data_IF_185229055664
#
_entry.id   IF_185229055664
#
_cell.length_a   1.000
_cell.length_b   1.000
_cell.length_c   1.000
_cell.angle_alpha   90.00
_cell.angle_beta   90.00
_cell.angle_gamma   90.00
#
_symmetry.space_group_name_H-M   'P 1'
#
loop_
_entity.id
_entity.type
_entity.pdbx_description
1 polymer ?
#
# COMPACT_ATOMS: atom_id res chain seq x y z
N UNK A 1 7.74 -16.57 -18.08
CA UNK A 1 6.68 -15.50 -17.22
C UNK A 1 7.68 -15.01 -16.80
N UNK A 2 9.14 -14.36 -17.34
CA UNK A 2 10.12 -14.03 -16.65
C UNK A 2 9.49 -12.39 -16.55
N UNK A 3 10.14 -11.68 -14.96
CA UNK A 3 9.50 -10.15 -14.91
C UNK A 3 8.66 -9.80 -14.25
N UNK A 4 7.10 -11.11 -14.22
CA UNK A 4 5.77 -10.14 -13.92
C UNK A 4 5.85 -10.41 -12.30
N UNK A 5 6.48 -10.45 -11.26
CA UNK A 5 6.21 -10.17 -10.03
C UNK A 5 7.50 -9.43 -10.01
N UNK A 6 6.93 -8.20 -9.41
CA UNK A 6 7.96 -7.00 -9.00
C UNK A 6 9.23 -7.26 -8.21
N UNK A 7 10.03 -6.38 -8.36
CA UNK A 7 11.16 -6.73 -7.80
C UNK A 7 11.01 -6.68 -6.02
N UNK A 8 10.30 -5.66 -5.86
CA UNK A 8 10.43 -4.94 -4.52
C UNK A 8 9.30 -6.06 -3.60
N UNK A 9 8.59 -6.71 -4.29
CA UNK A 9 7.04 -7.86 -4.00
C UNK A 9 8.27 -8.87 -3.28
N UNK A 10 9.28 -9.58 -4.44
CA UNK A 10 10.19 -10.79 -4.04
C UNK A 10 11.24 -10.22 -2.80
N UNK A 11 11.67 -9.10 -2.67
CA UNK A 11 12.64 -8.98 -2.19
C UNK A 11 12.34 -8.76 -0.84
N UNK A 12 11.60 -8.21 -0.80
CA UNK A 12 10.33 -7.51 0.62
C UNK A 12 9.80 -9.16 1.38
N UNK A 13 8.90 -9.64 0.66
CA UNK A 13 8.78 -10.98 0.75
C UNK A 13 10.20 -11.92 1.77
N UNK A 14 11.02 -11.99 0.84
CA UNK A 14 12.45 -12.72 1.27
C UNK A 14 12.96 -12.14 2.22
N UNK A 15 13.06 -10.91 2.63
CA UNK A 15 13.60 -10.16 3.99
C UNK A 15 12.62 -10.76 5.06
N UNK A 16 11.32 -10.14 4.69
CA UNK A 16 10.44 -10.59 6.01
C UNK A 16 10.18 -12.13 6.24
N UNK A 17 10.37 -12.87 5.70
CA UNK A 17 10.85 -14.27 5.82
C UNK A 17 12.22 -14.98 6.59
N UNK A 18 12.94 -14.09 6.32
CA UNK A 18 14.15 -13.96 7.45
C UNK A 18 14.32 -13.89 8.73
N UNK A 19 13.16 -13.00 8.81
CA UNK A 19 12.86 -12.66 10.14
C UNK A 19 12.14 -14.25 11.40
N UNK A 20 13.01 -14.82 12.19
CA UNK A 20 12.78 -15.61 13.22
C UNK A 20 11.28 -15.71 13.62
N UNK A 21 10.81 -14.56 14.28
CA UNK A 21 9.32 -14.18 14.88
C UNK A 21 8.44 -14.43 13.93
N UNK A 22 8.51 -13.63 12.76
CA UNK A 22 7.10 -13.27 11.70
C UNK A 22 7.22 -15.09 11.39
N UNK A 23 8.06 -16.47 11.01
CA UNK A 23 8.19 -17.25 10.56
C UNK A 23 7.26 -18.50 11.37
N UNK A 24 7.75 -17.74 12.63
CA UNK A 24 7.00 -18.52 14.02
C UNK A 24 5.51 -18.40 14.30
N UNK A 25 5.35 -16.78 14.27
CA UNK A 25 4.28 -16.57 13.84
C UNK A 25 3.15 -16.96 13.01
N UNK A 26 3.76 -17.32 11.94
CA UNK A 26 3.09 -17.86 10.13
C UNK A 26 2.62 -19.25 10.93
N UNK A 27 3.63 -20.09 11.39
CA UNK A 27 3.27 -21.32 11.79
C UNK A 27 2.39 -21.52 12.77
N UNK A 28 2.22 -20.48 13.47
CA UNK A 28 1.11 -20.70 14.75
C UNK A 28 -0.01 -20.00 14.40
N UNK A 29 -0.14 -19.51 13.08
CA UNK A 29 -1.83 -19.27 12.39
C UNK A 29 -2.06 -20.21 11.31
N UNK A 30 -0.82 -21.02 10.76
CA UNK A 30 -1.38 -22.06 10.26
C UNK A 30 -1.69 -23.21 11.22
N UNK A 31 -1.31 -23.44 11.82
CA UNK A 31 -1.65 -24.06 12.92
C UNK A 31 -2.92 -24.22 13.52
N UNK A 32 -3.71 -23.18 13.60
CA UNK A 32 -4.70 -22.52 13.60
C UNK A 32 -5.95 -21.99 12.57
N UNK A 33 -5.02 -22.51 11.67
CA UNK A 33 -6.09 -22.39 10.41
C UNK A 33 -7.36 -22.67 10.26
N UNK A 34 -8.85 -21.74 10.44
CA UNK A 34 -9.66 -22.80 10.45
C UNK A 34 -10.22 -23.49 9.04
N UNK A 35 -10.24 -24.99 9.11
CA UNK A 35 -11.04 -25.71 8.34
C UNK A 35 -12.14 -25.17 7.96
N UNK A 36 -12.80 -25.34 7.23
CA UNK A 36 -14.34 -25.54 6.49
C UNK A 36 -14.64 -23.72 5.88
N UNK A 37 -13.51 -23.33 5.22
CA UNK A 37 -13.57 -21.76 4.23
C UNK A 37 -14.17 -22.09 2.99
N UNK A 38 -14.29 -23.39 2.36
CA UNK A 38 -14.91 -24.08 1.55
C UNK A 38 -16.63 -24.12 1.93
N UNK A 39 -17.35 -24.31 2.61
CA UNK A 39 -18.23 -24.92 3.54
C UNK A 39 -18.83 -23.28 4.10
N UNK A 40 -17.91 -22.60 4.47
CA UNK A 40 -18.30 -21.27 4.62
C UNK A 40 -19.17 -20.42 3.59
N UNK A 41 -18.18 -20.75 2.43
CA UNK A 41 -18.46 -20.27 1.08
C UNK A 41 -19.85 -20.12 0.27
N UNK A 42 -19.97 -21.93 0.59
CA UNK A 42 -20.90 -22.54 -0.17
C UNK A 42 -22.05 -22.48 0.99
N UNK A 43 -22.46 -21.49 2.14
CA UNK A 43 -23.40 -21.15 3.11
C UNK A 43 -23.53 -20.14 2.73
N UNK A 44 -22.33 -18.94 1.99
CA UNK A 44 -23.35 -17.58 1.82
C UNK A 44 -22.98 -17.03 0.14
N UNK A 45 -22.63 -18.13 -0.19
CA UNK A 45 -22.55 -17.32 -1.89
C UNK A 45 -22.71 -18.63 -2.06
N UNK A 46 -22.79 -18.43 -4.19
CA UNK A 46 -23.11 -18.91 -5.18
C UNK A 46 -21.89 -19.60 -5.73
N UNK A 47 -21.70 -20.72 -5.76
CA UNK A 47 -20.73 -21.33 -6.47
C UNK A 47 -21.23 -21.59 -8.19
N UNK A 48 -20.20 -20.60 -8.70
CA UNK A 48 -20.65 -20.60 -10.51
C UNK A 48 -19.73 -21.91 -11.09
N UNK A 49 -20.49 -22.58 -11.69
CA UNK A 49 -19.98 -23.62 -12.61
C UNK A 49 -19.91 -23.22 -14.12
N UNK A 50 -19.56 -23.96 -14.98
CA UNK A 50 -19.87 -23.66 -16.60
C UNK A 50 -20.84 -23.40 -17.17
N UNK A 51 -21.23 -23.58 -16.74
CA UNK A 51 -22.93 -24.22 -17.46
C UNK A 51 -23.91 -22.89 -16.73
N UNK A 52 -23.76 -22.67 -15.34
CA UNK A 52 -24.38 -20.95 -15.19
C UNK A 52 -23.45 -19.87 -15.24
N UNK A 53 -22.38 -19.91 -15.65
CA UNK A 53 -21.70 -18.78 -16.41
C UNK A 53 -20.48 -18.84 -17.10
N UNK A 54 -20.70 -19.45 -18.53
CA UNK A 54 -20.09 -19.81 -19.53
C UNK A 54 -18.54 -18.28 -19.70
N UNK A 55 -19.56 -17.28 -20.09
CA UNK A 55 -18.55 -16.43 -20.22
C UNK A 55 -17.22 -16.34 -19.63
N UNK A 56 -17.65 -15.98 -18.03
CA UNK A 56 -16.65 -15.99 -17.03
C UNK A 56 -15.66 -17.35 -16.62
N UNK A 57 -16.34 -18.27 -17.00
CA UNK A 57 -15.44 -19.67 -17.12
C UNK A 57 -14.41 -19.83 -18.15
N UNK A 58 -14.71 -19.02 -19.77
CA UNK A 58 -13.65 -18.92 -20.39
C UNK A 58 -12.75 -18.06 -20.45
N UNK A 59 -13.27 -16.62 -19.57
CA UNK A 59 -12.04 -15.94 -18.87
C UNK A 59 -11.28 -16.51 -18.04
N UNK A 60 -12.04 -17.49 -16.95
CA UNK A 60 -11.08 -17.80 -15.70
C UNK A 60 -9.59 -18.81 -16.64
N UNK A 61 -10.45 -19.55 -17.68
CA UNK A 61 -9.75 -20.78 -18.34
C UNK A 61 -8.65 -20.19 -19.08
N UNK A 62 -8.97 -18.65 -19.65
CA UNK A 62 -7.69 -18.43 -20.55
C UNK A 62 -6.49 -17.59 -19.71
N UNK A 63 -7.29 -16.95 -18.55
CA UNK A 63 -6.22 -16.23 -17.44
C UNK A 63 -5.53 -17.61 -16.64
N UNK A 64 -6.04 -18.73 -16.40
CA UNK A 64 -4.84 -19.64 -15.92
C UNK A 64 -4.41 -20.44 -17.06
N UNK A 65 -4.41 -20.22 -18.17
CA UNK A 65 -3.62 -20.89 -19.80
C UNK A 65 -2.81 -19.59 -19.51
N UNK A 66 -2.91 -18.21 -19.59
CA UNK A 66 -1.80 -17.74 -19.77
C UNK A 66 -0.60 -17.81 -18.54
N UNK A 67 -1.22 -17.70 -17.18
CA UNK A 67 -0.68 -17.45 -16.01
C UNK A 67 -0.18 -19.22 -15.76
N UNK A 68 -0.31 -19.78 -16.63
CA UNK A 68 0.09 -21.51 -16.63
C UNK A 68 0.00 -22.03 -15.22
N UNK A 69 -1.22 -21.42 -14.25
CA UNK A 69 -1.90 -22.34 -13.02
C UNK A 69 -2.57 -23.55 -13.58
N UNK A 70 -2.22 -24.37 -12.96
CA UNK A 70 -2.87 -25.92 -13.06
C UNK A 70 -3.56 -25.96 -12.02
N UNK A 71 -3.60 -25.54 -10.34
CA UNK A 71 -4.31 -25.71 -9.17
C UNK A 71 -6.03 -25.85 -9.47
N UNK A 72 -6.67 -26.54 -8.66
CA UNK A 72 -7.75 -26.63 -9.23
C UNK A 72 -8.53 -25.14 -8.90
N UNK A 73 -9.78 -24.12 -9.44
CA UNK A 73 -10.16 -23.57 -8.94
C UNK A 73 -11.87 -23.24 -8.38
N UNK A 74 -12.46 -23.21 -7.55
CA UNK A 74 -13.90 -22.67 -7.85
C UNK A 74 -13.89 -21.75 -8.08
N UNK A 75 -15.02 -20.78 -8.67
CA UNK A 75 -15.69 -19.46 -8.79
C UNK A 75 -16.67 -19.28 -8.11
N UNK A 76 -17.07 -18.40 -7.20
CA UNK A 76 -18.36 -18.05 -6.19
C UNK A 76 -18.58 -16.35 -6.48
N UNK A 77 -19.62 -15.96 -6.22
CA UNK A 77 -20.37 -14.56 -6.29
C UNK A 77 -21.44 -14.65 -5.37
N UNK A 78 -21.34 -13.64 -4.98
CA UNK A 78 -21.76 -12.81 -3.96
C UNK A 78 -22.38 -11.82 -3.89
N UNK A 79 -23.41 -11.19 -2.74
CA UNK A 79 -24.02 -10.00 -3.18
C UNK A 79 -23.78 -9.11 -2.78
N UNK A 80 -23.26 -7.68 -3.68
CA UNK A 80 -22.80 -7.15 -3.09
C UNK A 80 -22.81 -5.59 -3.70
N UNK A 81 -23.05 -4.31 -3.44
CA UNK A 81 -23.34 -3.20 -4.41
C UNK A 81 -21.38 -2.91 -4.76
N UNK A 82 -20.86 -2.96 -3.69
CA UNK A 82 -19.37 -2.50 -3.76
C UNK A 82 -18.88 -3.05 -4.94
N UNK A 83 -17.83 -3.06 -5.93
CA UNK A 83 -17.19 -3.99 -7.18
C UNK A 83 -15.91 -4.16 -5.86
N UNK A 84 -15.77 -5.53 -5.90
CA UNK A 84 -14.56 -6.36 -5.16
C UNK A 84 -14.47 -7.61 -5.73
N UNK A 85 -13.68 -8.26 -5.66
CA UNK A 85 -13.05 -9.44 -5.95
C UNK A 85 -11.74 -10.11 -4.87
N UNK A 86 -12.14 -11.19 -4.86
CA UNK A 86 -11.07 -12.05 -3.83
C UNK A 86 -10.30 -13.28 -4.10
N UNK A 87 -9.15 -13.19 -3.92
CA UNK A 87 -8.77 -14.62 -4.11
C UNK A 87 -8.63 -14.80 -2.59
N UNK A 88 -8.97 -16.75 -2.48
CA UNK A 88 -8.87 -16.60 -0.79
C UNK A 88 -7.71 -17.85 -0.84
N UNK A 89 -7.13 -17.72 0.29
CA UNK A 89 -6.83 -18.88 0.60
C UNK A 89 -6.82 -20.38 0.27
N UNK A 90 -5.36 -21.27 -0.26
CA UNK A 90 -6.18 -22.63 -0.86
C UNK A 90 -6.25 -23.46 0.38
N UNK A 91 -7.46 -24.24 0.28
CA UNK A 91 -8.22 -25.51 0.84
C UNK A 91 -8.59 -26.55 0.26
N UNK A 92 -7.67 -28.01 0.90
CA UNK A 92 -7.86 -29.12 0.51
C UNK A 92 -6.92 -29.28 -1.33
N UNK A 93 -6.14 -28.30 -1.63
CA UNK A 93 -5.51 -28.35 -2.81
C UNK A 93 -6.23 -27.14 -4.04
N UNK A 94 -7.13 -26.62 -3.28
CA UNK A 94 -8.11 -25.80 -4.18
C UNK A 94 -8.70 -24.62 -3.31
N UNK A 95 -7.97 -23.60 -4.99
CA UNK A 95 -8.08 -22.00 -5.01
C UNK A 95 -9.38 -22.11 -4.56
N UNK A 96 -9.54 -20.78 -4.11
CA UNK A 96 -11.40 -20.17 -4.50
C UNK A 96 -10.88 -18.52 -5.02
N UNK A 97 -11.71 -18.10 -6.04
CA UNK A 97 -11.79 -17.04 -6.28
C UNK A 97 -13.33 -16.28 -6.36
N UNK A 98 -13.54 -15.07 -5.11
CA UNK A 98 -14.97 -14.90 -5.44
C UNK A 98 -15.00 -13.54 -5.96
N UNK A 99 -16.15 -13.45 -6.32
CA UNK A 99 -16.62 -11.77 -7.02
C UNK A 99 -18.06 -11.17 -6.57
N UNK A 100 -17.82 -10.24 -6.19
CA UNK A 100 -19.11 -8.95 -6.04
C UNK A 100 -20.15 -9.21 -7.27
N UNK A 101 -21.38 -9.51 -6.95
CA UNK A 101 -22.18 -9.09 -7.86
C UNK A 101 -22.32 -8.17 -8.72
N UNK A 102 -21.86 -6.76 -8.38
CA UNK A 102 -21.23 -5.44 -9.08
C UNK A 102 -20.99 -5.40 -9.80
N UNK A 103 -19.89 -5.85 -9.16
CA UNK A 103 -18.24 -6.25 -10.52
C UNK A 103 -18.97 -7.20 -11.85
N UNK A 104 -19.53 -8.38 -11.49
CA UNK A 104 -19.66 -9.04 -12.86
C UNK A 104 -20.33 -8.81 -13.48
N UNK A 105 -21.75 -7.55 -13.25
CA UNK A 105 -22.60 -7.07 -14.19
C UNK A 105 -22.23 -5.69 -14.31
N UNK A 106 -21.16 -5.31 -14.47
CA UNK A 106 -20.45 -4.11 -14.81
C UNK A 106 -19.10 -4.23 -15.83
N UNK A 107 -18.25 -5.40 -15.79
CA UNK A 107 -17.18 -5.22 -16.67
C UNK A 107 -17.11 -5.68 -17.46
N UNK A 108 -16.44 -5.33 -18.78
CA UNK A 108 -16.48 -5.86 -20.29
C UNK A 108 -15.40 -7.36 -20.04
N UNK A 109 -15.66 -7.71 -20.71
CA UNK A 109 -15.03 -9.60 -21.03
C UNK A 109 -13.62 -9.05 -20.13
N UNK A 110 -12.69 -8.14 -21.21
CA UNK A 110 -11.37 -7.84 -21.00
C UNK A 110 -10.66 -7.00 -19.26
N UNK A 111 -12.13 -6.14 -19.52
CA UNK A 111 -11.97 -5.38 -17.52
C UNK A 111 -11.93 -6.32 -17.01
N UNK A 112 -12.96 -7.54 -17.35
CA UNK A 112 -12.74 -8.60 -15.94
C UNK A 112 -11.63 -9.89 -16.55
N UNK A 113 -10.77 -9.91 -17.43
CA UNK A 113 -10.13 -10.86 -17.65
C UNK A 113 -8.77 -9.99 -16.67
N UNK A 114 -8.66 -8.80 -16.58
CA UNK A 114 -7.85 -8.21 -15.41
C UNK A 114 -7.91 -8.73 -14.03
N UNK A 115 -9.37 -7.91 -14.00
CA UNK A 115 -9.45 -8.51 -12.69
C UNK A 115 -9.22 -9.80 -12.56
N UNK A 116 -9.60 -10.93 -13.00
CA UNK A 116 -9.12 -12.24 -12.76
C UNK A 116 -7.87 -12.58 -12.31
N UNK A 117 -7.26 -11.75 -13.83
CA UNK A 117 -5.74 -12.27 -14.19
C UNK A 117 -4.66 -12.12 -12.47
N UNK A 118 -5.43 -10.60 -11.68
CA UNK A 118 -4.97 -10.18 -10.99
C UNK A 118 -5.23 -10.63 -9.70
N UNK A 119 -6.43 -11.18 -9.31
CA UNK A 119 -6.69 -12.63 -8.20
C UNK A 119 -5.61 -13.98 -8.35
N UNK A 120 -5.73 -14.53 -9.84
CA UNK A 120 -4.99 -15.62 -9.57
C UNK A 120 -3.67 -15.09 -9.15
N UNK A 121 -3.11 -14.11 -9.62
CA UNK A 121 -1.50 -13.69 -9.45
C UNK A 121 -1.48 -13.83 -7.83
N UNK A 122 -2.60 -13.77 -7.29
CA UNK A 122 -2.26 -13.46 -5.68
C UNK A 122 -1.83 -14.87 -5.27
N UNK A 123 -2.51 -15.86 -5.62
CA UNK A 123 -2.34 -17.25 -5.86
C UNK A 123 -0.81 -17.87 -6.77
N UNK A 124 -0.60 -17.38 -7.65
CA UNK A 124 0.63 -17.87 -8.06
C UNK A 124 1.78 -17.14 -7.41
N UNK A 125 1.97 -16.20 -7.25
CA UNK A 125 3.02 -15.48 -6.13
C UNK A 125 3.26 -16.06 -4.86
N UNK A 126 1.90 -16.73 -4.15
CA UNK A 126 1.67 -17.09 -2.65
C UNK A 126 1.94 -16.15 -1.90
N UNK A 127 0.91 -15.09 -2.19
CA UNK A 127 0.89 -13.82 -1.46
C UNK A 127 0.12 -14.01 0.14
N UNK A 128 -0.93 -15.56 0.09
CA UNK A 128 -1.46 -15.63 1.08
C UNK A 128 -0.41 -16.69 2.65
N UNK A 129 0.96 -16.88 1.76
CA UNK A 129 1.78 -17.49 2.76
C UNK A 129 2.00 -16.75 3.58
N UNK A 130 2.23 -14.96 3.76
CA UNK A 130 2.36 -13.94 4.40
C UNK A 130 1.36 -13.67 4.86
N UNK A 131 0.64 -14.04 6.03
CA UNK A 131 -0.75 -13.59 6.02
C UNK A 131 -1.07 -12.34 6.46
N UNK A 132 -0.78 -11.12 6.41
CA UNK A 132 -0.18 -9.83 7.05
C UNK A 132 -1.60 -9.55 8.22
N UNK A 133 -2.60 -9.29 7.89
CA UNK A 133 -3.79 -9.00 9.22
C UNK A 133 -3.50 -10.30 9.88
N UNK A 134 -3.83 -11.51 9.90
CA UNK A 134 -3.25 -12.31 11.01
C UNK A 134 -2.36 -11.64 11.94
N UNK A 135 -0.57 -11.59 11.26
CA UNK A 135 0.35 -11.24 11.79
C UNK A 135 0.10 -9.76 12.28
N UNK A 136 -0.70 -8.78 11.89
CA UNK A 136 -0.86 -7.72 12.99
C UNK A 136 -1.73 -7.79 13.98
N UNK A 137 -2.53 -9.13 14.23
CA UNK A 137 -3.41 -9.27 15.14
C UNK A 137 -2.13 -9.77 16.45
N UNK A 138 -1.28 -10.65 16.22
CA UNK A 138 0.01 -11.32 17.19
C UNK A 138 0.17 -10.57 18.02
N UNK A 139 -0.07 -11.42 19.03
CA UNK A 139 0.72 -10.80 20.78
C UNK A 139 2.21 -11.20 21.34
N UNK A 140 3.06 -10.64 21.28
CA UNK A 140 3.12 -9.55 22.03
C UNK A 140 2.99 -9.33 19.86
N UNK A 141 3.24 -7.82 19.54
CA UNK A 141 2.75 -7.28 18.23
C UNK A 141 4.33 -7.53 17.55
N UNK A 142 4.48 -7.17 16.40
CA UNK A 142 6.05 -7.06 15.81
C UNK A 142 6.18 -5.63 15.99
N UNK A 143 7.40 -5.45 15.69
CA UNK A 143 7.89 -4.22 15.41
C UNK A 143 7.88 -3.50 14.25
N UNK A 144 7.93 -2.47 14.30
CA UNK A 144 7.27 -1.33 13.68
C UNK A 144 7.74 -1.26 11.96
N UNK A 145 9.19 -1.23 11.98
CA UNK A 145 10.08 -1.96 10.85
C UNK A 145 9.72 -3.43 10.45
N UNK A 146 8.81 -4.47 10.89
CA UNK A 146 8.54 -5.62 10.40
C UNK A 146 7.06 -4.99 10.11
N UNK A 147 6.47 -4.15 10.58
CA UNK A 147 4.71 -3.72 10.21
C UNK A 147 5.38 -3.12 9.16
N UNK A 148 5.91 -1.74 8.58
CA UNK A 148 6.27 -1.53 7.85
C UNK A 148 6.66 -1.98 6.66
N UNK A 149 7.72 -3.13 7.02
CA UNK A 149 7.85 -3.61 5.50
C UNK A 149 6.58 -5.01 5.26
N UNK A 150 5.90 -5.52 6.15
CA UNK A 150 4.60 -6.06 5.76
C UNK A 150 4.01 -5.12 4.95
N UNK A 151 3.46 -4.10 5.20
CA UNK A 151 2.61 -2.70 4.17
C UNK A 151 3.22 -2.48 3.21
N UNK A 152 4.63 -2.64 2.89
CA UNK A 152 5.12 -2.14 2.26
C UNK A 152 5.10 -3.58 0.74
N UNK A 153 5.43 -4.59 1.40
CA UNK A 153 5.19 -5.80 0.83
C UNK A 153 3.93 -5.69 0.16
N UNK A 154 3.00 -5.95 0.98
CA UNK A 154 1.68 -5.58 0.17
C UNK A 154 1.22 -4.98 -0.87
N UNK A 155 1.77 -3.74 -1.00
CA UNK A 155 1.94 -2.74 -1.89
C UNK A 155 2.17 -2.99 -2.90
N UNK A 156 3.34 -3.92 -3.18
CA UNK A 156 4.27 -4.17 -3.95
C UNK A 156 3.76 -6.06 -4.69
N UNK A 157 2.96 -6.16 -3.75
CA UNK A 157 1.99 -7.65 -4.59
C UNK A 157 0.56 -7.07 -5.36
N UNK A 158 0.47 -5.85 -4.94
CA UNK A 158 -0.59 -5.64 -5.62
C UNK A 158 0.36 -5.25 -7.11
N UNK A 159 1.39 -4.58 -7.19
CA UNK A 159 2.22 -4.48 -8.70
C UNK A 159 2.01 -5.70 -9.06
N UNK A 160 2.56 -6.61 -8.97
CA UNK A 160 3.02 -7.80 -9.40
C UNK A 160 1.42 -8.51 -9.91
N UNK A 161 -0.07 -8.14 -8.75
CA UNK A 161 -1.02 -9.02 -9.62
C UNK A 161 -1.40 -8.21 -10.47
N UNK A 162 -1.06 -6.72 -10.56
CA UNK A 162 -1.79 -5.91 -11.66
C UNK A 162 -0.77 -6.33 -12.71
N UNK A 163 0.51 -6.64 -13.30
CA UNK A 163 0.99 -6.92 -13.88
C UNK A 163 0.59 -8.10 -14.57
N UNK A 164 0.30 -9.08 -13.91
CA UNK A 164 -0.39 -10.60 -14.26
C UNK A 164 -1.85 -10.35 -14.80
N UNK A 165 -2.84 -9.32 -14.06
CA UNK A 165 -3.77 -8.39 -14.65
C UNK A 165 -4.01 -8.33 -16.25
N UNK A 166 -2.76 -7.15 -16.46
CA UNK A 166 -2.34 -6.71 -17.59
C UNK A 166 -2.08 -7.34 -18.66
N UNK A 167 -1.67 -9.00 -18.72
CA UNK A 167 -1.56 -10.05 -19.58
C UNK A 167 -2.27 -10.76 -19.77
N UNK A 168 -3.66 -10.80 -18.76
CA UNK A 168 -4.90 -11.43 -19.10
C UNK A 168 -5.62 -11.00 -19.60
N UNK A 169 -5.92 -9.10 -19.63
CA UNK A 169 -6.38 -8.37 -20.34
C UNK A 169 -6.05 -8.83 -21.45
N UNK A 170 -4.38 -8.49 -21.67
CA UNK A 170 -4.21 -8.25 -23.77
C UNK A 170 -4.02 -6.63 -23.71
N UNK A 171 -4.80 -6.20 -23.56
CA UNK A 171 -4.61 -4.62 -23.75
C UNK A 171 -4.58 -3.53 -22.57
N UNK A 172 -3.96 -2.35 -22.77
CA UNK A 172 -3.76 -1.69 -22.18
C UNK A 172 -4.76 -0.94 -21.57
N UNK A 173 -5.73 -0.71 -22.62
CA UNK A 173 -6.59 0.21 -22.78
C UNK A 173 -8.41 -0.16 -21.60
N UNK A 174 -8.12 -1.40 -21.57
CA UNK A 174 -9.15 -2.66 -20.78
C UNK A 174 -8.72 -2.45 -19.36
N UNK A 175 -7.47 -2.98 -18.83
CA UNK A 175 -6.50 -2.58 -17.50
C UNK A 175 -6.82 -1.60 -17.01
N UNK A 176 -6.81 -0.21 -17.89
CA UNK A 176 -6.81 1.24 -17.50
C UNK A 176 -8.32 1.22 -17.41
N UNK A 177 -9.61 0.85 -17.87
CA UNK A 177 -10.75 1.31 -17.57
C UNK A 177 -10.91 0.04 -16.18
N UNK A 178 -10.57 -1.08 -16.19
CA UNK A 178 -11.07 -1.72 -14.82
C UNK A 178 -10.08 -1.57 -13.63
N UNK A 179 -9.29 -0.99 -13.67
CA UNK A 179 -8.64 0.15 -12.24
C UNK A 179 -9.34 1.28 -12.03
N UNK A 180 -9.50 2.04 -13.37
CA UNK A 180 -10.73 3.61 -13.01
C UNK A 180 -12.03 2.94 -12.40
N UNK A 181 -12.52 2.32 -12.76
CA UNK A 181 -13.81 1.58 -12.31
C UNK A 181 -13.78 0.77 -10.95
N UNK A 182 -12.77 0.27 -10.74
CA UNK A 182 -13.03 -0.29 -9.05
C UNK A 182 -12.29 0.82 -8.18
N UNK A 183 -11.79 2.29 -8.56
CA UNK A 183 -11.52 3.49 -7.79
C UNK A 183 -12.47 4.21 -7.87
N UNK A 184 -13.38 3.94 -8.61
CA UNK A 184 -14.67 5.16 -8.55
C UNK A 184 -15.78 4.59 -8.48
N UNK A 185 -16.23 3.31 -7.95
CA UNK A 185 -17.11 2.38 -8.25
C UNK A 185 -18.48 2.43 -9.53
N UNK A 186 -18.06 3.54 -10.42
CA UNK A 186 -19.01 4.07 -11.48
C UNK A 186 -19.08 2.85 -12.45
N UNK A 187 -20.69 2.80 -12.58
CA UNK A 187 -21.19 1.43 -13.04
C UNK A 187 -21.81 2.66 -14.46
N UNK A 188 -22.25 3.90 -14.46
CA UNK A 188 -22.98 4.16 -15.88
C UNK A 188 -22.19 5.45 -16.55
N UNK A 189 -22.92 5.22 -17.79
CA UNK A 189 -22.39 6.58 -18.70
C UNK A 189 -22.70 8.13 -18.37
N UNK A 190 -22.94 8.52 -17.26
CA UNK A 190 -22.72 9.76 -16.86
C UNK A 190 -21.34 10.66 -16.57
N UNK A 191 -20.01 9.61 -16.23
CA UNK A 191 -19.29 9.95 -16.63
C UNK A 191 -18.34 9.05 -17.31
N UNK A 192 -17.88 10.55 -18.34
CA UNK A 192 -16.69 9.89 -19.63
C UNK A 192 -15.30 9.36 -18.95
N UNK A 193 -15.26 7.99 -18.97
CA UNK A 193 -13.83 7.35 -18.45
C UNK A 193 -12.18 8.35 -19.43
N UNK A 194 -12.23 8.47 -18.92
CA UNK A 194 -11.02 9.96 -19.40
C UNK A 194 -9.65 9.52 -18.44
N UNK A 195 -9.15 8.44 -19.24
CA UNK A 195 -7.76 7.03 -18.15
C UNK A 195 -6.81 8.48 -18.42
N UNK A 196 -6.18 9.38 -19.04
CA UNK A 196 -5.30 10.75 -19.79
C UNK A 196 -5.27 11.70 -18.23
N UNK A 197 -6.69 12.14 -17.94
CA UNK A 197 -6.95 12.81 -17.05
C UNK A 197 -6.95 12.69 -15.69
N UNK A 198 -7.38 10.73 -15.60
CA UNK A 198 -7.15 9.91 -14.57
C UNK A 198 -5.46 10.17 -14.36
N UNK A 199 -4.96 10.08 -15.10
CA UNK A 199 -3.38 9.53 -14.78
C UNK A 199 -3.31 11.00 -14.56
N UNK A 200 -3.16 11.95 -15.23
CA UNK A 200 -2.62 13.42 -14.80
C UNK A 200 -2.85 13.56 -13.37
N UNK A 201 -3.74 13.16 -12.89
CA UNK A 201 -3.64 13.67 -11.64
C UNK A 201 -2.97 12.94 -10.36
N UNK A 202 -2.05 12.78 -11.13
CA UNK A 202 -0.78 11.60 -9.75
C UNK A 202 0.36 12.80 -10.09
N UNK A 203 0.27 13.46 -11.13
CA UNK A 203 0.74 14.81 -10.53
C UNK A 203 0.52 15.79 -9.50
N UNK A 204 -0.89 16.15 -9.50
CA UNK A 204 -1.62 16.57 -8.37
C UNK A 204 -1.31 16.16 -6.85
N UNK A 205 -1.26 15.16 -6.57
CA UNK A 205 -1.08 13.71 -5.68
C UNK A 205 0.39 14.04 -5.85
N UNK A 206 1.45 14.07 -6.87
CA UNK A 206 3.01 13.84 -5.73
C UNK A 206 3.32 15.54 -5.54
N UNK A 207 2.65 16.27 -6.14
CA UNK A 207 3.15 17.33 -5.32
C UNK A 207 1.57 18.19 -4.37
N UNK A 208 0.90 17.37 -3.47
CA UNK A 208 0.50 17.11 -2.31
C UNK A 208 1.00 16.39 -1.26
N UNK A 209 1.64 15.31 -1.85
CA UNK A 209 2.74 14.48 -0.38
C UNK A 209 3.97 15.57 -0.81
N UNK A 210 4.50 16.28 -1.27
CA UNK A 210 5.58 17.14 -1.71
C UNK A 210 5.23 18.36 -0.53
N UNK A 211 3.82 18.78 -0.69
CA UNK A 211 3.21 19.63 0.50
C UNK A 211 3.24 19.49 1.95
N UNK A 212 2.67 18.20 1.89
CA UNK A 212 2.63 18.13 3.32
C UNK A 212 4.11 17.17 4.06
N UNK A 213 5.29 17.46 3.05
CA UNK A 213 6.87 17.07 3.44
C UNK A 213 6.99 18.28 4.16
N UNK A 214 6.48 19.29 3.52
CA UNK A 214 7.29 20.67 3.78
C UNK A 214 7.13 21.44 4.61
N UNK A 215 5.07 21.37 5.18
CA UNK A 215 4.81 21.75 6.11
C UNK A 215 5.22 21.18 7.61
N UNK A 216 4.72 22.20 8.74
CA UNK A 216 4.81 21.71 10.16
C UNK A 216 3.31 21.29 9.85
N UNK A 217 2.95 20.46 9.74
CA UNK A 217 1.55 19.72 9.77
C UNK A 217 1.60 18.13 10.08
N UNK A 218 1.13 17.96 11.57
CA UNK A 218 0.62 17.39 12.15
C UNK A 218 -0.35 16.27 11.64
N UNK A 219 -0.86 16.39 10.02
CA UNK A 219 -2.21 15.46 9.57
C UNK A 219 -1.55 14.21 9.91
N UNK A 220 -2.24 13.50 10.04
CA UNK A 220 -2.00 11.55 10.21
C UNK A 220 -2.10 10.88 9.30
N UNK A 221 -0.70 10.31 8.73
CA UNK A 221 -0.31 9.62 7.34
C UNK A 221 -1.00 8.44 7.56
N UNK A 222 -2.06 8.06 7.72
CA UNK A 222 -3.06 6.91 7.44
C UNK A 222 -2.79 6.21 5.63
N UNK A 223 -2.18 6.69 4.96
CA UNK A 223 -1.84 6.03 3.65
C UNK A 223 -0.77 5.40 3.91
N UNK A 224 0.58 5.37 4.75
CA UNK A 224 1.55 4.42 5.08
C UNK A 224 0.79 2.66 5.84
N UNK A 225 -0.08 2.62 5.68
CA UNK A 225 -0.55 1.58 6.49
C UNK A 225 -1.98 1.25 5.50
N UNK A 226 -2.01 2.15 4.38
CA UNK A 226 -2.55 1.12 3.31
C UNK A 226 -1.96 -0.28 2.80
N UNK A 227 -3.02 -1.01 2.60
CA UNK A 227 -2.94 -2.48 2.02
C UNK A 227 -2.76 -2.22 0.59
N UNK A 228 -2.91 -1.27 -0.20
CA UNK A 228 -3.32 -1.26 -1.52
C UNK A 228 -2.33 0.28 -1.84
N UNK A 229 -1.74 0.35 -3.18
CA UNK A 229 -1.19 1.85 -3.10
C UNK A 229 -2.15 2.60 -3.93
N UNK A 230 -1.74 3.54 -3.92
CA UNK A 230 -3.02 4.86 -4.33
C UNK A 230 -3.66 4.15 -5.80
N UNK A 231 -4.74 4.65 -6.24
CA UNK A 231 -5.22 4.13 -7.77
C UNK A 231 -4.32 5.01 -9.16
N UNK A 232 -3.81 6.38 -8.99
CA UNK A 232 -3.27 6.93 -9.94
C UNK A 232 -1.56 5.95 -9.62
N UNK A 233 -1.03 5.63 -8.87
CA UNK A 233 0.19 4.65 -8.69
C UNK A 233 0.03 3.49 -9.48
N UNK A 234 -0.89 2.50 -9.29
CA UNK A 234 -1.37 1.51 -9.29
C UNK A 234 -1.77 1.34 -11.31
N UNK A 235 -2.10 2.72 -11.72
CA UNK A 235 -2.70 2.97 -13.12
C UNK A 235 -0.67 3.02 -13.79
N UNK A 236 -0.36 3.85 -13.27
CA UNK A 236 0.72 4.57 -13.68
C UNK A 236 1.89 3.30 -13.85
N UNK A 237 2.21 2.75 -12.83
CA UNK A 237 2.71 1.59 -13.02
C UNK A 237 2.31 0.30 -14.00
N UNK A 238 1.24 -0.04 -14.33
CA UNK A 238 0.70 -0.71 -15.48
C UNK A 238 0.87 -0.24 -16.76
N UNK A 239 0.70 1.52 -16.79
CA UNK A 239 1.33 2.05 -18.09
C UNK A 239 3.00 1.62 -18.33
N UNK A 240 3.81 1.50 -17.51
CA UNK A 240 5.10 1.39 -17.34
C UNK A 240 5.31 -0.33 -17.74
N UNK A 241 4.67 -0.97 -16.77
CA UNK A 241 4.72 -2.46 -17.35
C UNK A 241 4.26 -2.92 -18.90
N UNK A 242 3.20 -2.18 -19.47
CA UNK A 242 3.08 -2.01 -20.64
C UNK A 242 3.60 -1.98 -21.49
N UNK A 243 4.69 -0.52 -21.38
CA UNK A 243 5.95 -0.30 -22.40
C UNK A 243 6.80 -1.39 -22.43
N UNK A 244 7.10 -1.93 -21.29
CA UNK A 244 8.33 -2.93 -20.91
C UNK A 244 8.31 -4.13 -21.42
N UNK A 245 9.42 -4.90 -21.21
CA UNK A 245 9.89 -6.05 -22.11
C UNK A 245 8.87 -7.33 -21.37
N UNK A 246 8.45 -7.29 -20.03
CA UNK A 246 7.58 -8.45 -19.52
C UNK A 246 6.62 -8.16 -20.31
N UNK A 247 5.59 -7.73 -21.31
CA UNK A 247 4.91 -8.24 -21.90
C UNK A 247 4.64 -7.59 -23.66
N UNK A 248 6.09 -7.66 -23.84
CA UNK A 248 6.57 -7.05 -25.29
C UNK A 248 6.93 -6.07 -25.74
N UNK A 249 6.93 -4.75 -24.26
CA UNK A 249 7.21 -3.61 -25.51
C UNK A 249 9.35 -3.49 -25.37
N UNK A 250 9.49 -2.16 -25.19
CA UNK A 250 10.74 -2.11 -25.03
C UNK A 250 11.45 -1.63 -24.16
N UNK A 251 10.79 -1.32 -23.32
CA UNK A 251 11.61 -0.92 -21.91
C UNK A 251 12.14 -1.84 -21.06
N UNK A 252 13.26 -1.78 -20.86
CA UNK A 252 13.75 -3.33 -20.25
C UNK A 252 13.71 -3.66 -18.46
N UNK A 253 13.60 -4.24 -18.04
CA UNK A 253 12.98 -4.70 -17.09
C UNK A 253 13.51 -3.97 -15.66
N UNK A 254 14.93 -3.30 -16.16
CA UNK A 254 15.93 -2.81 -14.64
C UNK A 254 14.96 -1.23 -14.89
N UNK A 255 14.71 -0.83 -16.10
CA UNK A 255 14.32 0.66 -16.07
C UNK A 255 12.95 0.45 -15.19
N UNK A 256 11.83 -0.84 -16.22
CA UNK A 256 10.78 -0.77 -15.21
C UNK A 256 10.78 -0.77 -13.73
N UNK A 257 11.29 -1.82 -13.03
CA UNK A 257 11.57 -2.02 -11.61
C UNK A 257 12.51 -0.54 -11.02
N UNK A 258 13.03 -0.22 -11.47
CA UNK A 258 13.45 1.35 -10.78
C UNK A 258 12.39 2.48 -11.28
N UNK A 259 11.57 2.83 -12.06
CA UNK A 259 10.53 3.51 -12.09
C UNK A 259 8.92 3.59 -11.39
N UNK A 260 9.01 1.98 -10.91
CA UNK A 260 8.09 1.08 -9.98
C UNK A 260 8.63 1.53 -8.49
N UNK A 261 10.09 1.79 -8.14
CA UNK A 261 10.29 2.06 -6.80
C UNK A 261 10.00 3.39 -6.77
N UNK A 262 10.63 4.22 -7.82
CA UNK A 262 10.53 5.82 -7.50
C UNK A 262 8.78 6.22 -7.24
N UNK A 263 8.39 5.60 -7.81
CA UNK A 263 6.46 5.35 -7.72
C UNK A 263 6.51 5.01 -6.71
N UNK A 264 6.28 3.94 -6.09
CA UNK A 264 6.10 3.28 -4.69
C UNK A 264 6.84 4.24 -3.51
N UNK A 265 7.38 4.96 -3.47
CA UNK A 265 8.62 6.01 -2.91
C UNK A 265 7.47 7.10 -2.59
N UNK A 266 6.62 7.51 -3.29
CA UNK A 266 5.60 8.54 -2.85
C UNK A 266 4.83 7.77 -1.61
N UNK A 267 4.51 6.64 -1.74
CA UNK A 267 3.95 6.23 0.15
C UNK A 267 5.15 5.75 0.73
N UNK A 268 6.38 5.40 0.20
CA UNK A 268 7.28 5.25 1.35
C UNK A 268 8.54 5.59 1.09
N UNK A 269 8.60 6.63 2.29
CA UNK A 269 10.18 7.53 2.32
C UNK A 269 11.44 6.73 2.50
N UNK A 270 12.11 6.54 1.22
CA UNK A 270 13.43 6.10 1.80
C UNK A 270 14.34 7.36 1.48
N UNK A 271 14.90 7.60 2.68
CA UNK A 271 15.78 9.36 2.30
C UNK A 271 17.31 8.57 2.11
N UNK A 272 17.12 7.68 1.89
CA UNK A 272 18.67 6.76 1.92
C UNK A 272 19.04 7.10 0.37
N UNK A 273 18.08 7.58 -0.95
CA UNK A 273 18.50 7.43 -2.32
C UNK A 273 18.27 9.21 -2.59
N UNK A 274 17.17 9.82 -1.85
CA UNK A 274 16.52 10.90 -2.27
C UNK A 274 17.61 12.09 -2.42
N UNK A 275 17.48 12.97 -2.91
CA UNK A 275 18.67 14.17 -2.90
C UNK A 275 17.80 15.33 -2.64
N UNK A 276 16.81 15.53 -1.74
CA UNK A 276 16.60 16.22 -1.12
C UNK A 276 17.20 17.15 0.32
N UNK A 277 17.32 18.19 0.60
CA UNK A 277 18.40 18.77 1.76
C UNK A 277 18.01 17.67 2.74
N UNK A 278 16.52 17.31 3.19
CA UNK A 278 16.05 17.32 4.16
C UNK A 278 16.34 15.18 4.39
N UNK A 279 16.41 14.65 3.36
CA UNK A 279 17.08 13.30 2.96
C UNK A 279 18.72 13.41 3.05
N UNK A 280 19.29 14.46 2.61
CA UNK A 280 20.84 14.37 3.14
C UNK A 280 21.05 14.53 4.68
N UNK A 281 20.23 15.56 5.57
CA UNK A 281 20.48 15.88 6.48
C UNK A 281 19.76 14.30 7.24
N UNK A 282 19.09 13.55 6.99
CA UNK A 282 19.06 11.73 8.03
C UNK A 282 20.03 11.07 7.22
N UNK A 283 20.77 10.68 6.16
CA UNK A 283 21.63 10.47 5.79
C UNK A 283 23.09 10.56 6.14
N UNK A 284 23.23 11.97 6.57
CA UNK A 284 24.33 12.31 7.53
C UNK A 284 24.05 12.27 8.90
N UNK A 285 23.00 12.74 9.79
CA UNK A 285 22.97 11.70 10.69
C UNK A 285 22.69 10.30 11.16
N UNK A 286 22.72 9.48 9.87
CA UNK A 286 22.65 7.67 9.76
C UNK A 286 24.04 7.64 10.27
N UNK A 287 24.92 8.20 9.06
CA UNK A 287 26.20 8.26 8.77
C UNK A 287 26.87 8.15 10.53
N UNK A 288 26.64 9.25 11.19
CA UNK A 288 27.93 9.35 12.24
C UNK A 288 27.08 9.18 13.33
N UNK A 289 25.72 8.52 13.53
CA UNK A 289 25.30 8.03 14.30
C UNK A 289 25.88 6.36 14.30
N UNK A 290 25.96 5.62 13.18
CA UNK A 290 26.08 4.32 12.84
C UNK A 290 27.57 4.39 13.38
N UNK A 291 28.36 5.53 12.77
CA UNK A 291 29.75 5.33 13.23
C UNK A 291 30.22 5.05 14.59
N UNK A 292 29.13 5.53 15.37
CA UNK A 292 29.84 6.17 16.75
C UNK A 292 28.80 4.95 17.70
N UNK A 293 27.94 4.60 17.05
CA UNK A 293 27.53 2.82 17.68
C UNK A 293 28.61 2.12 17.52
N UNK A 294 29.11 2.17 16.25
CA UNK A 294 29.93 0.90 15.90
C UNK A 294 31.60 0.84 16.96
N UNK A 295 31.98 2.49 17.46
CA UNK A 295 32.69 2.60 17.70
C UNK A 295 32.63 2.10 19.52
N UNK A 296 31.38 2.05 19.90
CA UNK A 296 31.06 1.61 21.25
C UNK A 296 31.05 -0.07 21.36
N UNK A 297 31.39 -0.96 20.61
CA UNK A 297 31.62 -1.84 20.20
C UNK A 297 33.53 -2.23 19.40
N UNK A 298 33.68 -3.60 19.93
CA UNK A 298 35.12 -3.90 19.43
C UNK A 298 34.99 -5.27 19.15
N UNK A 299 35.93 -5.38 18.41
CA UNK A 299 36.19 -6.70 17.69
C UNK A 299 35.41 -6.82 16.55
N UNK A 300 34.57 -8.12 16.43
CA UNK A 300 33.69 -8.51 15.32
C UNK A 300 32.50 -7.93 15.98
N UNK A 301 32.16 -7.92 16.48
CA UNK A 301 30.75 -6.58 16.71
C UNK A 301 30.62 -5.27 16.00
N UNK A 302 32.14 -4.04 16.50
CA UNK A 302 32.43 -3.52 15.57
C UNK A 302 31.92 -3.60 13.73
N UNK A 303 33.04 -4.80 13.07
CA UNK A 303 32.81 -5.38 11.89
C UNK A 303 31.39 -5.28 11.40
N UNK A 304 30.40 -6.10 12.18
CA UNK A 304 28.97 -6.57 11.83
C UNK A 304 28.28 -4.86 11.84
N UNK A 305 28.63 -4.09 13.05
CA UNK A 305 28.06 -2.75 12.75
C UNK A 305 28.47 -2.04 11.68
N UNK A 306 29.45 -1.51 11.38
CA UNK A 306 30.15 -1.51 10.10
C UNK A 306 29.24 -1.57 8.82
N UNK A 307 29.56 -3.09 8.85
CA UNK A 307 28.75 -3.69 7.75
C UNK A 307 27.38 -3.37 7.49
N UNK A 308 26.67 -3.52 8.65
CA UNK A 308 25.09 -2.94 8.28
C UNK A 308 24.99 -1.81 8.23
N UNK A 309 26.48 -0.71 8.45
CA UNK A 309 25.96 0.89 8.24
C UNK A 309 26.55 0.74 6.78
N UNK A 310 27.44 0.24 5.96
CA UNK A 310 27.68 0.50 4.81
C UNK A 310 26.90 -0.51 3.54
N UNK A 311 25.95 -1.65 4.36
CA UNK A 311 24.59 -1.79 3.36
C UNK A 311 23.39 -0.61 3.41
N UNK A 312 23.50 0.52 4.53
CA UNK A 312 22.69 1.40 4.41
C UNK A 312 23.01 2.49 3.13
N UNK A 313 24.73 2.74 2.88
CA UNK A 313 24.87 3.96 2.86
C UNK A 313 25.56 3.49 1.23
N UNK A 314 25.89 1.97 1.03
CA UNK A 314 26.58 1.93 0.41
C UNK A 314 28.36 1.25 0.76
N UNK A 315 28.97 0.30 -0.26
CA UNK A 315 29.94 -0.37 0.13
C UNK A 315 31.14 0.61 0.19
N UNK A 316 32.57 0.69 1.16
CA UNK A 316 33.08 1.57 1.00
C UNK A 316 32.48 3.01 1.34
N UNK A 317 31.25 3.16 1.95
CA UNK A 317 31.01 4.41 2.24
C UNK A 317 31.53 4.73 3.61
N UNK A 318 32.41 4.13 4.52
CA UNK A 318 33.35 4.64 5.85
C UNK A 318 34.09 4.16 5.55
N UNK A 319 35.10 5.39 5.64
CA UNK A 319 36.64 5.52 5.90
C UNK A 319 37.62 4.31 6.44
N UNK A 320 38.51 3.73 6.24
CA UNK A 320 38.80 3.19 7.50
C UNK A 320 39.82 3.50 8.85
N UNK A 321 40.26 5.08 7.97
CA UNK A 321 40.56 5.95 8.94
C UNK A 321 40.10 7.18 9.60
N UNK A 322 38.90 6.96 9.78
CA UNK A 322 38.05 7.94 10.39
C UNK A 322 38.11 8.14 11.87
N UNK A 323 38.40 9.23 12.24
CA UNK A 323 38.37 10.06 13.73
C UNK A 323 36.61 10.06 14.07
N UNK A 324 36.91 8.99 15.16
CA UNK A 324 34.98 9.07 16.25
C UNK A 324 34.93 10.21 16.77
N UNK A 325 36.21 10.35 17.14
CA UNK A 325 36.02 12.17 18.17
C UNK A 325 35.25 13.51 17.21
N UNK A 326 36.37 13.63 16.09
CA UNK A 326 36.06 14.54 15.49
C UNK A 326 33.98 14.30 14.77
N UNK A 327 33.67 13.21 14.46
CA UNK A 327 32.09 12.63 14.45
C UNK A 327 31.09 12.83 15.42
N UNK A 328 31.52 12.95 16.98
CA UNK A 328 30.99 12.81 18.17
C UNK A 328 31.05 14.28 18.00
N UNK A 329 31.84 15.35 17.70
CA UNK A 329 32.16 16.80 18.23
C UNK A 329 30.96 17.32 16.98
N UNK A 330 30.75 16.55 15.62
CA UNK A 330 30.27 17.04 14.94
C UNK A 330 28.48 16.74 14.92
N UNK A 331 28.37 15.63 15.39
CA UNK A 331 27.03 15.07 15.91
C UNK A 331 25.99 16.09 16.32
N UNK A 332 26.03 17.17 17.10
CA UNK A 332 25.04 17.84 17.20
C UNK A 332 24.49 19.07 16.22
N UNK A 333 25.27 19.26 15.35
CA UNK A 333 25.46 20.16 14.09
C UNK A 333 24.01 19.20 13.30
N UNK A 334 24.76 18.01 13.42
CA UNK A 334 23.76 16.64 12.36
C UNK A 334 22.21 16.76 13.04
N UNK A 335 22.14 16.39 13.99
CA UNK A 335 20.98 16.39 14.90
C UNK A 335 20.41 17.82 14.60
N UNK A 336 20.94 19.16 14.57
CA UNK A 336 20.40 20.42 14.46
C UNK A 336 19.89 20.18 13.06
N UNK A 337 20.53 19.87 11.98
CA UNK A 337 20.28 19.68 10.82
C UNK A 337 19.16 18.89 10.57
N UNK A 338 19.12 17.45 11.09
CA UNK A 338 17.50 16.90 10.80
C UNK A 338 16.61 17.55 11.49
N UNK A 339 16.83 18.14 12.85
CA UNK A 339 15.57 18.91 13.65
C UNK A 339 14.97 19.94 12.89
N UNK A 340 15.73 20.95 12.30
CA UNK A 340 15.47 21.95 11.47
C UNK A 340 14.66 21.54 10.02
N UNK A 341 15.55 20.59 9.36
CA UNK A 341 15.04 20.97 8.10
C UNK A 341 14.31 19.00 7.30
N UNK A 342 13.70 18.21 8.57
CA UNK A 342 13.13 16.87 8.58
C UNK A 342 11.83 17.47 9.50
N UNK A 343 10.89 16.86 9.14
CA UNK A 343 9.58 17.16 9.78
C UNK A 343 9.32 15.79 11.16
N UNK A 344 8.89 16.43 11.80
CA UNK A 344 8.65 15.12 13.32
C UNK A 344 8.72 13.56 13.00
N UNK A 345 7.86 13.17 11.83
CA UNK A 345 7.68 12.44 11.59
C UNK A 345 8.07 11.64 10.89
N UNK A 346 9.08 11.94 10.00
CA UNK A 346 10.48 11.35 9.12
C UNK A 346 11.35 11.10 9.98
N UNK A 347 11.60 11.66 11.09
CA UNK A 347 13.22 11.71 12.19
C UNK A 347 13.04 10.48 12.84
N UNK A 348 11.68 9.59 13.11
CA UNK A 348 11.56 8.59 13.91
C UNK A 348 12.29 7.21 12.36
N UNK A 349 12.46 7.42 11.18
CA UNK A 349 13.13 6.59 10.38
C UNK A 349 14.77 6.50 10.30
N UNK A 350 15.29 7.53 10.87
CA UNK A 350 17.07 7.77 11.20
C UNK A 350 17.11 6.74 12.37
N UNK A 351 15.86 7.45 13.21
CA UNK A 351 16.65 6.69 15.15
C UNK A 351 16.16 4.77 14.66
N UNK A 352 15.56 4.50 13.88
CA UNK A 352 15.16 3.38 13.76
C UNK A 352 16.16 2.47 12.95
N UNK A 353 16.53 2.87 11.82
CA UNK A 353 18.11 2.30 11.16
C UNK A 353 19.38 2.86 12.05
N UNK A 354 19.47 3.72 12.50
CA UNK A 354 20.16 3.70 14.07
C UNK A 354 19.92 2.33 14.68
N UNK A 355 19.14 2.02 15.57
CA UNK A 355 18.33 0.78 16.14
C UNK A 355 19.06 -0.56 15.59
N UNK A 356 19.00 -0.50 13.72
CA UNK A 356 19.00 -1.82 13.29
C UNK A 356 20.40 -2.04 13.54
N UNK A 357 21.37 -0.94 13.07
CA UNK A 357 22.73 -0.66 13.11
C UNK A 357 23.46 -1.25 14.17
N UNK A 358 22.43 -0.76 15.29
CA UNK A 358 22.71 -1.29 16.85
C UNK A 358 22.64 -2.75 17.16
N UNK A 359 21.75 -3.53 16.91
CA UNK A 359 21.03 -4.63 16.41
C UNK A 359 21.77 -5.71 15.80
N UNK A 360 22.61 -4.94 15.31
CA UNK A 360 23.05 -6.09 13.93
C UNK A 360 24.36 -7.30 14.55
N UNK A 361 24.57 -6.93 16.03
CA UNK A 361 25.20 -8.66 16.62
C UNK A 361 24.17 -9.02 16.91
N UNK A 362 22.99 -9.06 17.43
CA UNK A 362 21.83 -10.00 17.81
C UNK A 362 21.51 -8.72 19.21
N UNK A 363 22.83 -8.06 20.29
CA UNK A 363 22.30 -7.58 21.52
C UNK A 363 22.31 -6.28 21.26
N UNK A 364 21.49 -5.37 21.82
CA UNK A 364 21.64 -3.91 22.29
C UNK A 364 22.44 -3.74 23.55
N UNK A 365 23.49 -3.27 23.68
CA UNK A 365 24.25 -2.66 24.97
C UNK A 365 23.78 -1.41 25.43
N UNK A 366 23.97 -1.21 26.57
CA UNK A 366 23.43 -0.19 27.55
C UNK A 366 24.04 1.04 27.18
N UNK A 367 25.41 0.89 26.85
CA UNK A 367 26.00 2.10 25.76
C UNK A 367 25.55 2.68 24.46
N UNK A 368 25.11 1.84 23.68
CA UNK A 368 24.76 1.87 22.76
C UNK A 368 23.01 2.37 22.31
N UNK A 369 22.47 1.73 23.35
CA UNK A 369 21.18 2.04 23.89
C UNK A 369 21.37 3.54 24.61
N UNK A 370 21.85 4.17 25.26
CA UNK A 370 21.79 5.52 25.60
C UNK A 370 22.43 6.15 24.55
N UNK A 371 23.22 6.04 23.30
CA UNK A 371 23.40 7.13 22.77
C UNK A 371 22.34 6.95 21.63
N UNK A 372 21.21 6.16 21.29
CA UNK A 372 20.03 5.69 20.66
C UNK A 372 19.41 6.83 21.28
N UNK A 373 18.87 6.67 22.15
CA UNK A 373 18.22 7.75 23.15
C UNK A 373 18.14 9.25 23.17
N UNK A 374 19.87 9.58 23.06
CA UNK A 374 20.31 11.07 23.22
C UNK A 374 20.08 11.46 21.98
N UNK A 375 20.29 10.40 20.75
CA UNK A 375 19.63 11.07 19.36
C UNK A 375 18.03 11.21 19.09
N UNK A 376 17.40 9.66 19.90
CA UNK A 376 15.91 10.02 19.61
C UNK A 376 15.62 11.74 20.49
N UNK A 377 15.97 12.28 21.57
CA UNK A 377 15.57 12.99 22.36
C UNK A 377 15.84 14.06 21.59
N UNK A 378 17.00 14.39 21.27
CA UNK A 378 17.73 15.28 20.27
C UNK A 378 17.25 16.06 19.20
N UNK A 379 16.04 14.81 18.20
CA UNK A 379 15.34 14.80 17.44
C UNK A 379 14.25 15.09 17.49
N UNK A 380 13.64 15.03 18.98
CA UNK A 380 11.96 15.29 19.38
C UNK A 380 11.59 13.85 18.99
N UNK A 381 11.70 12.79 19.01
CA UNK A 381 11.29 11.87 19.02
C UNK A 381 11.34 10.91 19.86
N UNK A 382 10.08 10.28 20.11
CA UNK A 382 10.30 9.71 21.68
C UNK A 382 10.88 8.27 21.23
N UNK A 383 11.86 7.98 21.87
CA UNK A 383 12.73 6.32 21.70
C UNK A 383 11.96 5.04 22.19
N UNK A 384 10.90 5.41 23.60
CA UNK A 384 10.24 4.26 23.51
C UNK A 384 9.16 4.48 22.61
N UNK A 385 8.71 5.52 21.85
CA UNK A 385 7.65 5.18 20.78
C UNK A 385 8.44 4.39 19.39
N UNK A 386 9.91 4.44 19.03
CA UNK A 386 10.44 3.85 18.36
C UNK A 386 10.88 2.51 18.77
N UNK A 387 11.44 2.57 19.68
CA UNK A 387 11.87 1.04 20.45
C UNK A 387 10.86 -0.12 20.90
N UNK A 388 9.21 0.79 20.83
CA UNK A 388 8.20 0.31 21.35
C UNK A 388 6.85 -0.43 20.57
N UNK A 389 7.47 1.06 19.32
CA UNK A 389 6.83 0.49 17.75
C UNK A 389 7.63 -0.46 17.36
N UNK A 390 9.28 -1.06 17.88
CA UNK A 390 9.47 -1.91 17.75
C UNK A 390 8.85 -3.36 18.51
N UNK A 391 7.85 -3.31 19.61
CA UNK A 391 7.52 -4.09 20.82
C UNK A 391 5.79 -4.01 20.91
N UNK A 392 5.30 -2.70 20.47
CA UNK A 392 3.77 -2.47 21.08
C UNK A 392 2.41 -2.14 20.65
N UNK A 393 1.50 -2.55 19.22
CA UNK A 393 0.29 -2.43 18.70
C UNK A 393 -0.58 -3.37 19.43
N UNK A 394 -0.59 -3.68 20.57
CA UNK A 394 -1.77 -4.52 20.83
C UNK A 394 -2.90 -3.98 21.74
N UNK A 395 -3.97 -3.31 21.50
CA UNK A 395 -5.06 -3.21 21.87
C UNK A 395 -6.01 -1.94 21.18
N UNK A 396 -6.87 -2.87 20.42
CA UNK A 396 -8.21 -2.28 20.14
C UNK A 396 -8.75 -2.86 18.96
N UNK A 397 -9.67 -3.74 18.80
CA UNK A 397 -10.91 -4.20 18.08
C UNK A 397 -11.52 -4.92 18.46
N UNK A 398 -12.87 -4.96 19.13
CA UNK A 398 -13.78 -6.13 19.44
C UNK A 398 -14.43 -6.89 18.45
N UNK A 399 -14.23 -8.68 18.48
CA UNK A 399 -14.43 -9.72 18.19
C UNK A 399 -16.62 -9.18 18.12
N UNK A 400 -16.95 -9.59 16.64
CA UNK A 400 -18.05 -10.01 16.53
C UNK A 400 -18.17 -11.57 16.85
N UNK A 401 -18.85 -12.27 18.28
CA UNK A 401 -18.75 -13.62 18.79
C UNK A 401 -20.32 -13.57 18.38
N UNK A 402 -20.55 -14.40 17.30
CA UNK A 402 -22.21 -15.03 17.49
C UNK A 402 -21.97 -15.95 18.34
N UNK A 403 -22.62 -16.20 19.66
CA UNK A 403 -23.06 -16.98 20.76
C UNK A 403 -23.62 -18.48 20.04
N UNK A 404 -23.25 -19.08 20.46
CA UNK A 404 -23.45 -20.97 20.10
C UNK A 404 -23.31 -21.36 21.62
N UNK A 405 -24.23 -21.21 22.39
CA UNK A 405 -24.16 -22.49 23.54
C UNK A 405 -25.85 -23.04 24.36
N UNK A 406 -25.89 -24.66 23.57
CA UNK A 406 -26.37 -25.43 24.52
C UNK A 406 -26.25 -25.66 26.04
N UNK A 407 -27.23 -26.33 26.57
CA UNK A 407 -27.28 -26.24 28.44
C UNK A 407 -26.70 -26.58 29.04
N UNK A 408 -25.89 -26.17 30.54
CA UNK A 408 -26.87 -27.00 31.47
C UNK A 408 -26.68 -26.43 32.57
N UNK A 409 -27.19 -25.91 33.94
CA UNK A 409 -27.26 -26.51 35.32
C UNK A 409 -26.82 -26.00 35.77
N UNK A 410 -27.10 -24.84 36.85
CA UNK A 410 -26.48 -24.59 38.35
C UNK A 410 -27.62 -23.54 39.19
N UNK A 411 -28.31 -23.59 40.17
CA UNK A 411 -28.60 -23.36 40.93
C UNK A 411 -28.25 -21.48 41.61
N UNK A 412 -29.03 -20.92 41.89
CA UNK A 412 -29.33 -20.09 42.86
C UNK A 412 -28.80 -18.27 43.29
N UNK A 413 -30.09 -17.82 43.64
CA UNK A 413 -30.09 -16.57 44.64
C UNK A 413 -29.74 -15.42 44.16
N UNK A 414 -31.06 -14.80 43.62
CA UNK A 414 -31.64 -13.46 43.98
C UNK A 414 -30.80 -12.47 44.96
N UNK A 415 -29.98 -11.40 45.10
CA UNK A 415 -30.32 -10.47 45.83
C UNK A 415 -30.32 -8.87 44.91
N UNK A 416 -31.64 -8.27 45.35
CA UNK A 416 -31.75 -6.95 44.46
C UNK A 416 -30.48 -5.76 45.27
N UNK A 417 -30.98 -4.79 44.11
CA UNK A 417 -30.19 -3.36 44.87
C UNK A 417 -30.96 -2.25 43.68
N UNK A 418 -31.71 -1.66 44.06
CA UNK A 418 -32.76 -0.47 43.05
C UNK A 418 -31.50 0.84 43.15
N UNK A 419 -31.80 1.68 42.16
CA UNK A 419 -31.70 2.92 42.26
C UNK A 419 -32.36 3.82 41.04
N UNK A 420 -33.47 4.10 41.18
CA UNK A 420 -33.99 5.44 40.60
C UNK A 420 -34.19 6.02 39.22
N UNK A 421 -34.93 6.34 38.34
CA UNK A 421 -35.41 7.11 38.18
C UNK A 421 -34.57 8.27 37.24
N UNK A 422 -34.84 8.50 35.79
CA UNK A 422 -36.09 9.23 35.59
C UNK A 422 -36.71 9.04 34.24
N UNK A 423 -37.95 9.37 33.80
CA UNK A 423 -38.64 9.76 32.90
C UNK A 423 -38.63 10.65 32.29
N UNK A 424 -38.70 10.72 30.39
CA UNK A 424 -39.02 11.69 29.78
C UNK A 424 -39.84 10.61 28.82
N UNK A 425 -41.14 10.65 28.85
CA UNK A 425 -42.02 10.22 27.82
C UNK A 425 -42.74 11.35 26.51
N UNK A 426 -42.26 10.97 25.17
CA UNK A 426 -43.42 11.82 24.55
C UNK A 426 -43.74 10.77 23.32
N UNK A 427 -45.26 10.41 23.41
CA UNK A 427 -45.54 9.46 22.19
C UNK A 427 -45.85 10.55 21.10
N UNK A 428 -46.10 10.14 20.36
CA UNK A 428 -47.23 10.34 19.21
C UNK A 428 -46.78 9.46 17.94
N UNK A 429 -48.49 8.63 17.93
CA UNK A 429 -48.70 7.50 16.71
C UNK A 429 -49.28 8.54 15.90
N UNK A 430 -49.21 8.32 14.49
CA UNK A 430 -49.96 8.11 13.60
C UNK A 430 -49.92 7.51 11.79
N UNK A 431 -50.41 6.37 11.83
CA UNK A 431 -50.68 5.87 10.81
C UNK A 431 -51.71 6.72 9.88
N UNK A 432 -50.98 6.55 8.49
CA UNK A 432 -52.43 6.16 7.52
C UNK A 432 -51.32 6.51 6.37
N UNK A 433 -51.61 5.73 5.06
CA UNK A 433 -51.95 5.66 3.55
C UNK A 433 -51.59 6.43 2.85
N UNK A 434 -51.58 6.84 1.82
CA UNK A 434 -52.06 6.89 0.18
C UNK A 434 -51.87 7.46 -1.05
N UNK A 435 -51.13 7.12 -2.24
CA UNK A 435 -51.63 7.11 -3.48
C UNK A 435 -50.80 8.37 -4.51
N UNK A 436 -50.59 7.95 -5.01
CA UNK A 436 -50.68 8.40 -6.81
C UNK A 436 -49.71 9.34 -7.13
N UNK A 437 -49.48 8.77 -8.63
CA UNK A 437 -49.22 9.70 -9.88
C UNK A 437 -49.26 10.89 -10.04
N UNK A 438 -47.96 11.63 -10.87
CA UNK A 438 -48.69 11.92 -12.66
C UNK A 438 -47.02 12.59 -12.80
N UNK A 439 -46.79 12.20 -14.25
CA UNK A 439 -45.75 13.01 -15.22
C UNK A 439 -46.20 14.23 -15.68
N UNK A 440 -45.02 14.97 -15.90
CA UNK A 440 -45.20 15.70 -16.96
C UNK A 440 -43.47 16.12 -17.75
N UNK A 441 -43.80 16.15 -19.20
CA UNK A 441 -42.73 16.22 -19.86
C UNK A 441 -43.08 17.52 -20.21
N UNK A 442 -41.64 18.39 -20.40
CA UNK A 442 -41.82 19.39 -21.01
C UNK A 442 -40.72 20.31 -21.80
N UNK A 443 -41.25 20.02 -23.00
CA UNK A 443 -39.63 20.55 -24.13
C UNK A 443 -39.92 22.34 -24.67
N UNK A 444 -38.48 22.89 -24.19
CA UNK A 444 -38.76 24.37 -24.66
C UNK A 444 -37.41 24.54 -25.47
N UNK A 445 -37.62 24.94 -26.56
CA UNK A 445 -36.17 25.48 -27.51
C UNK A 445 -36.15 27.00 -27.49
N UNK A 446 -35.41 27.59 -27.13
CA UNK A 446 -35.29 28.67 -27.63
C UNK A 446 -33.82 28.94 -27.84
N UNK A 447 -33.51 29.81 -28.80
CA UNK A 447 -32.39 30.60 -29.61
C UNK A 447 -31.84 31.69 -28.65
N UNK A 448 -30.78 31.99 -28.89
CA UNK A 448 -29.71 33.06 -28.34
C UNK A 448 -28.41 32.88 -29.02
N UNK A 449 -28.03 33.07 -29.91
CA UNK A 449 -26.80 34.10 -30.46
C UNK A 449 -25.44 34.43 -29.65
N UNK A 450 -24.84 33.29 -30.37
CA UNK A 450 -23.38 34.29 -30.93
C UNK A 450 -22.62 34.88 -30.11
N UNK A 451 -21.12 34.77 -29.92
CA UNK A 451 -20.08 36.28 -29.56
C UNK A 451 -18.99 35.04 -28.48
N UNK A 452 -18.12 34.35 -28.86
CA UNK A 452 -17.33 33.93 -28.36
C UNK A 452 -16.27 33.14 -28.90
N UNK A 453 -16.19 33.51 -30.45
CA UNK A 453 -15.07 32.30 -31.62
C UNK A 453 -14.18 33.94 -32.36
N UNK A 454 -13.58 34.60 -31.69
CA UNK A 454 -12.92 35.57 -32.05
C UNK A 454 -11.88 36.17 -31.14
N UNK A 455 -11.47 36.03 -29.78
CA UNK A 455 -10.20 36.17 -29.10
C UNK A 455 -9.34 35.33 -28.91
N UNK A 456 -9.05 33.74 -29.18
CA UNK A 456 -8.06 32.89 -29.51
C UNK A 456 -7.10 32.87 -30.35
N UNK A 457 -7.48 33.51 -31.46
CA UNK A 457 -6.05 33.29 -32.39
C UNK A 457 -5.18 34.92 -32.82
N UNK A 458 -5.55 35.50 -31.70
CA UNK A 458 -4.48 36.83 -31.74
C UNK A 458 -3.44 36.66 -30.75
N UNK A 459 -3.63 35.90 -30.09
CA UNK A 459 -2.13 35.41 -28.65
C UNK A 459 -0.68 34.73 -29.55
N UNK A 460 -1.69 33.94 -30.41
CA UNK A 460 -0.62 32.88 -31.08
C UNK A 460 0.50 33.78 -31.75
N UNK A 461 0.21 34.67 -32.77
CA UNK A 461 1.04 35.41 -33.52
C UNK A 461 1.97 36.29 -32.69
N UNK A 462 2.14 36.50 -31.56
CA UNK A 462 3.13 37.66 -31.21
C UNK A 462 4.04 36.73 -30.17
N UNK A 463 3.87 35.47 -29.82
CA UNK A 463 5.03 34.72 -29.56
C UNK A 463 6.15 34.07 -30.43
N UNK A 464 5.39 33.87 -31.75
CA UNK A 464 6.36 33.36 -32.76
C UNK A 464 7.75 34.65 -32.89
N UNK A 465 7.43 35.97 -32.89
CA UNK A 465 8.51 36.90 -33.64
C UNK A 465 9.83 36.91 -32.61
N UNK A 466 9.28 36.56 -30.81
CA UNK A 466 10.23 36.91 -30.22
C UNK A 466 11.34 35.51 -30.20
N UNK A 467 11.42 34.64 -30.12
CA UNK A 467 12.30 33.01 -30.13
C UNK A 467 13.15 33.55 -32.05
N UNK A 468 12.84 34.50 -32.63
CA UNK A 468 13.50 34.21 -34.16
C UNK A 468 14.48 35.77 -33.87
N UNK A 469 14.59 36.70 -32.88
CA UNK A 469 15.18 37.78 -33.00
C UNK A 469 16.40 37.57 -31.96
N UNK A 470 16.37 36.35 -31.30
CA UNK A 470 17.41 35.65 -30.03
C UNK A 470 18.51 34.87 -30.82
N UNK A 471 17.97 34.24 -31.86
CA UNK A 471 18.97 33.48 -32.32
C UNK A 471 20.04 34.06 -33.34
N UNK A 472 19.86 35.57 -33.57
CA UNK A 472 21.20 36.62 -34.76
C UNK A 472 21.40 37.05 -33.67
N UNK A 473 21.77 37.08 -32.66
CA UNK A 473 22.61 37.66 -31.70
C UNK A 473 23.89 37.16 -31.03
N UNK A 474 23.97 35.43 -31.55
CA UNK A 474 25.29 34.68 -30.97
C UNK A 474 26.13 34.17 -31.99
N UNK A 475 25.99 34.74 -33.32
CA UNK A 475 27.35 34.98 -33.74
C UNK A 475 27.70 36.29 -34.82
N UNK A 476 28.15 37.04 -34.36
CA UNK A 476 29.60 37.85 -34.48
C UNK A 476 30.30 38.24 -33.50
#
# INVERSE_FOLDING_TARGET
MNGLRAKGDADLAAMIMKNPAVRRAIKRIEDKAPEGTRRALLSTAVRLTEAMAPELYAVMQRCREKLEISSPLETFVYPAPMFNAAAVRPEGGRFFVMFSSALLDAFAENELAFVVGHELAHHLFEHHAIPVQALLNEKPPFDAGTVLSLFAWQRYAEISCDRAGLVCAGDIGSARRALFRVASGLRGAKVTIDVEQFVAQLGDLTEEVRRTTKADDDSPRFDWFSTHPFSPVRLRAVELCARSTVVGGAMPLAELEAEVEELMGLMSPSYLKDRTESAEAMRRLLFAGGVLLADLSQGEKRRKALEALESFLGAGSVPLSLDTTAVREDLPRRIAGVKDSVPPLRRGQVVRDLLVIAQSDGVLSEAEEKLLREIADAVAVDFEEVACSCVQEGEGEGEAKGEEKGEAKGKAKRKAKAKAKSKSKSKSKSKVKSKSKAKSKSKVKSKSKSKAKSKLKAKAKKRSKKVAKRKKKKTR
#
